data_IF_819904253739
#
_entry.id   IF_819904253739
#
_cell.length_a   1.000
_cell.length_b   1.000
_cell.length_c   1.000
_cell.angle_alpha   90.00
_cell.angle_beta   90.00
_cell.angle_gamma   90.00
#
_symmetry.space_group_name_H-M   'P 1'
#
loop_
_entity.id
_entity.type
_entity.pdbx_description
1 polymer ?
#
# COMPACT_ATOMS: atom_id res chain seq x y z
N UNK A 1 43.60 10.36 -18.68
CA UNK A 1 43.02 10.39 -17.44
C UNK A 1 41.28 9.90 -17.71
N UNK A 2 41.63 8.82 -17.02
CA UNK A 2 40.25 8.23 -17.74
C UNK A 2 39.26 8.56 -16.28
N UNK A 3 37.89 9.45 -16.08
CA UNK A 3 36.88 9.67 -15.55
C UNK A 3 36.34 8.12 -14.83
N UNK A 4 36.69 8.31 -12.96
CA UNK A 4 36.16 7.02 -12.68
C UNK A 4 34.30 7.00 -12.96
N UNK A 5 34.10 5.73 -13.92
CA UNK A 5 32.78 5.75 -13.77
C UNK A 5 31.98 5.74 -12.47
N UNK A 6 30.73 6.54 -11.90
CA UNK A 6 29.89 6.71 -10.60
C UNK A 6 29.50 4.69 -10.86
N UNK A 7 29.97 4.22 -9.73
CA UNK A 7 29.63 2.67 -9.46
C UNK A 7 28.30 2.93 -9.44
N UNK A 8 27.52 1.92 -9.36
CA UNK A 8 26.42 1.81 -9.85
C UNK A 8 25.61 1.96 -8.45
N UNK A 9 24.76 2.56 -7.69
CA UNK A 9 24.16 2.47 -6.52
C UNK A 9 23.03 1.45 -6.66
N UNK A 10 23.09 -0.03 -6.72
CA UNK A 10 22.10 -0.63 -6.21
C UNK A 10 20.63 -0.02 -5.60
N UNK A 11 19.95 0.48 -6.36
CA UNK A 11 18.45 0.87 -5.91
C UNK A 11 18.14 -0.11 -5.20
N UNK A 12 17.87 -0.28 -3.70
CA UNK A 12 17.27 -1.00 -2.54
C UNK A 12 15.59 -0.45 -3.29
N UNK A 13 14.92 -0.79 -3.74
CA UNK A 13 13.66 -1.17 -3.85
C UNK A 13 12.76 -0.44 -2.21
N UNK A 14 12.51 0.78 -2.17
CA UNK A 14 11.60 0.98 -0.80
C UNK A 14 10.66 0.57 -0.31
N UNK A 15 10.56 0.64 1.08
CA UNK A 15 9.62 -0.19 1.79
C UNK A 15 8.58 1.29 2.56
N UNK A 16 7.21 0.57 1.66
CA UNK A 16 6.10 1.46 2.68
C UNK A 16 5.25 1.32 3.47
N UNK A 17 5.28 1.21 5.00
CA UNK A 17 4.43 0.57 5.76
C UNK A 17 3.14 0.79 6.22
N UNK A 18 2.28 0.88 5.84
CA UNK A 18 0.70 1.10 6.07
C UNK A 18 -0.13 0.54 7.38
N UNK A 19 -0.51 1.24 8.24
CA UNK A 19 -1.62 0.57 9.07
C UNK A 19 -2.69 1.92 8.40
N UNK A 20 -4.00 0.89 8.18
CA UNK A 20 -5.13 1.27 8.37
C UNK A 20 -6.38 0.86 9.38
N UNK A 21 -7.12 1.46 10.58
CA UNK A 21 -7.80 0.83 11.11
C UNK A 21 -9.28 1.85 10.76
N UNK A 22 -10.38 0.81 10.28
CA UNK A 22 -11.65 1.17 10.35
C UNK A 22 -12.62 -0.16 10.63
N UNK A 23 -13.71 1.00 11.18
CA UNK A 23 -14.74 0.10 11.36
C UNK A 23 -15.46 0.05 10.53
N UNK A 24 -17.18 -0.53 10.56
CA UNK A 24 -18.00 -0.61 8.97
C UNK A 24 -18.50 0.62 8.88
N UNK A 25 -18.92 1.73 9.41
CA UNK A 25 -18.90 2.82 8.81
C UNK A 25 -18.09 3.78 8.42
N UNK A 26 -16.43 3.15 8.39
CA UNK A 26 -15.33 3.61 7.84
C UNK A 26 -14.68 2.41 6.62
N UNK A 27 -15.36 1.89 6.34
CA UNK A 27 -15.49 0.85 5.29
C UNK A 27 -15.12 1.04 3.88
N UNK A 28 -15.99 2.26 3.81
CA UNK A 28 -15.74 2.69 1.97
C UNK A 28 -14.49 3.55 1.98
N UNK A 29 -14.35 4.16 3.34
CA UNK A 29 -12.91 5.47 2.66
C UNK A 29 -11.57 4.30 3.11
N UNK A 30 -11.91 3.34 4.08
CA UNK A 30 -10.59 2.50 3.90
C UNK A 30 -10.69 1.65 2.62
N UNK A 31 -11.25 1.07 1.94
CA UNK A 31 -11.40 0.59 0.76
C UNK A 31 -10.75 1.98 -0.72
N UNK A 32 -11.48 2.93 -0.88
CA UNK A 32 -10.62 4.07 -1.35
C UNK A 32 -9.09 4.08 -1.40
N UNK A 33 -8.94 4.60 -0.15
CA UNK A 33 -7.49 4.45 0.49
C UNK A 33 -6.82 3.68 -0.27
N UNK A 34 -7.11 2.10 -0.25
CA UNK A 34 -6.12 0.75 -0.71
C UNK A 34 -6.22 0.97 -2.14
N UNK A 35 -7.43 1.63 -3.08
CA UNK A 35 -7.62 1.40 -4.02
C UNK A 35 -6.56 2.71 -4.65
N UNK A 36 -6.73 3.77 -3.85
CA UNK A 36 -5.52 4.77 -4.45
C UNK A 36 -4.46 4.68 -4.40
N UNK A 37 -3.87 3.57 -3.02
CA UNK A 37 -2.31 2.90 -2.84
C UNK A 37 -2.18 2.56 -3.98
N UNK A 38 -2.97 1.28 -4.08
CA UNK A 38 -2.75 0.23 -5.44
C UNK A 38 -2.71 0.80 -6.93
N UNK A 39 -3.38 1.61 -7.34
CA UNK A 39 -3.30 2.60 -8.36
C UNK A 39 -2.02 3.89 -8.40
N UNK A 40 -1.33 4.11 -7.12
CA UNK A 40 -0.63 4.95 -7.49
C UNK A 40 1.21 4.81 -6.68
N UNK A 41 1.11 3.54 -7.25
CA UNK A 41 2.82 2.53 -6.45
C UNK A 41 3.40 2.88 -7.74
N UNK A 42 4.76 3.47 -6.69
CA UNK A 42 5.85 3.81 -8.11
C UNK A 42 6.68 2.32 -8.27
N UNK A 43 7.16 1.94 -9.48
CA UNK A 43 7.68 0.80 -9.65
C UNK A 43 8.57 0.08 -8.63
N UNK A 44 9.52 1.30 -8.07
CA UNK A 44 10.52 1.00 -7.27
C UNK A 44 10.51 0.90 -5.65
N UNK A 45 8.76 0.92 -5.44
CA UNK A 45 8.32 1.31 -3.78
C UNK A 45 7.60 -0.49 -3.63
N UNK A 46 7.32 -0.75 -2.56
CA UNK A 46 7.11 -2.41 -2.34
C UNK A 46 6.03 -1.47 -0.97
N UNK A 47 4.71 -1.75 -0.71
CA UNK A 47 3.81 -1.16 0.13
C UNK A 47 3.45 -2.16 0.38
N UNK A 48 3.74 -2.51 2.26
CA UNK A 48 2.79 -2.94 3.19
C UNK A 48 1.90 -2.51 3.69
N UNK A 49 0.72 -3.24 3.43
CA UNK A 49 -0.77 -2.72 4.03
C UNK A 49 -1.31 -3.48 5.28
N UNK A 50 -1.25 -2.46 6.75
CA UNK A 50 -1.57 -3.68 7.66
C UNK A 50 -3.62 -3.00 7.80
N UNK A 51 -4.49 -3.86 8.04
CA UNK A 51 -5.98 -3.56 8.37
C UNK A 51 -5.89 -3.69 9.54
N UNK A 52 -6.34 -2.94 10.91
CA UNK A 52 -6.93 -3.13 12.34
C UNK A 52 -8.34 -3.17 11.94
N UNK A 53 -8.86 -4.46 11.70
CA UNK A 53 -10.52 -4.30 11.76
C UNK A 53 -11.52 -4.02 13.23
N UNK A 54 -12.12 -3.08 12.97
CA UNK A 54 -12.74 -2.45 14.23
C UNK A 54 -14.38 -3.06 13.95
N UNK A 55 -14.48 -4.08 13.11
CA UNK A 55 -15.64 -4.82 13.21
C UNK A 55 -16.45 -4.33 11.80
N UNK A 56 -15.47 -4.28 10.91
CA UNK A 56 -16.28 -4.49 9.43
C UNK A 56 -16.98 -5.67 9.38
N UNK A 57 -18.30 -5.39 8.44
CA UNK A 57 -19.10 -6.54 8.18
C UNK A 57 -18.84 -7.19 6.96
N UNK A 58 -19.10 -8.65 7.32
CA UNK A 58 -18.56 -9.24 6.08
C UNK A 58 -19.43 -8.78 4.50
N UNK A 59 -19.95 -8.02 4.31
CA UNK A 59 -20.42 -7.20 2.81
C UNK A 59 -19.32 -6.54 2.20
N UNK A 60 -18.64 -5.79 3.45
CA UNK A 60 -17.88 -4.83 2.86
C UNK A 60 -17.07 -5.14 3.42
N UNK A 61 -16.63 -6.17 3.84
CA UNK A 61 -14.69 -6.60 4.22
C UNK A 61 -14.85 -7.49 2.70
N UNK A 62 -15.59 -8.35 1.88
CA UNK A 62 -15.83 -8.95 0.88
C UNK A 62 -15.31 -8.25 -0.50
N UNK A 63 -15.50 -6.71 0.00
CA UNK A 63 -15.43 -5.46 -1.53
C UNK A 63 -14.29 -5.42 -1.19
N UNK A 64 -13.17 -4.86 0.31
CA UNK A 64 -12.44 -4.38 0.46
C UNK A 64 -11.43 -5.59 -0.17
N UNK A 65 -11.52 -6.52 0.57
CA UNK A 65 -10.60 -7.96 -0.13
C UNK A 65 -10.65 -8.42 -1.83
N UNK A 66 -11.47 -7.34 -2.17
CA UNK A 66 -11.11 -7.43 -3.79
C UNK A 66 -10.17 -6.64 -3.89
N UNK A 67 -9.41 -4.90 -3.58
CA UNK A 67 -9.33 -4.30 -3.72
C UNK A 67 -7.79 -4.48 -3.43
N UNK A 68 -6.87 -5.40 -2.94
CA UNK A 68 -6.17 -5.38 -2.78
C UNK A 68 -6.07 -7.30 -3.03
#
# INVERSE_FOLDING_TARGET
>A
MGTPAHSGSEIRPAVLNVACGADDNFALQLGVTLFSLSESQPKDLTIHCYVVDGGIQAPNKAKIEGII
#
